data_IF_722826563125
#
_entry.id   IF_722826563125
#
_cell.length_a   1.000
_cell.length_b   1.000
_cell.length_c   1.000
_cell.angle_alpha   90.00
_cell.angle_beta   90.00
_cell.angle_gamma   90.00
#
_symmetry.space_group_name_H-M   'P 1'
#
loop_
_entity.id
_entity.type
_entity.pdbx_description
1 polymer ?
#
# COMPACT_ATOMS: atom_id res chain seq x y z
N UNK A 1 -3.31 12.79 4.81
CA UNK A 1 -2.86 11.51 3.96
C UNK A 1 -3.51 11.83 2.49
N UNK A 2 -1.95 11.70 1.48
CA UNK A 2 -2.71 12.40 0.28
C UNK A 2 -2.67 11.44 -0.79
N UNK A 3 -4.28 10.71 -0.42
CA UNK A 3 -4.74 9.84 -1.62
C UNK A 3 -4.88 10.13 -2.73
N UNK A 4 -5.33 11.54 -3.18
CA UNK A 4 -5.48 12.22 -4.44
C UNK A 4 -4.29 12.31 -4.81
N UNK A 5 -3.06 12.46 -4.22
CA UNK A 5 -1.79 12.35 -4.65
C UNK A 5 -0.94 11.79 -5.31
N UNK A 6 -1.38 10.27 -4.57
CA UNK A 6 -1.20 9.13 -5.07
C UNK A 6 -1.73 9.22 -6.70
N UNK A 7 -3.40 9.27 -7.15
CA UNK A 7 -3.78 8.95 -7.88
C UNK A 7 -3.11 9.62 -9.27
N UNK A 8 -2.99 10.92 -9.00
CA UNK A 8 -2.62 11.72 -9.93
C UNK A 8 -0.96 11.40 -10.52
N UNK A 9 -0.32 10.68 -9.64
CA UNK A 9 0.98 10.21 -9.46
C UNK A 9 0.69 9.05 -10.72
N UNK A 10 -0.02 8.28 -10.04
CA UNK A 10 -0.06 7.20 -11.00
C UNK A 10 -1.05 7.29 -12.86
N UNK A 11 -1.78 8.02 -12.67
CA UNK A 11 -2.32 8.44 -13.66
C UNK A 11 -0.96 8.97 -14.70
N UNK A 12 -0.23 9.95 -14.31
CA UNK A 12 0.86 10.18 -15.04
C UNK A 12 1.62 8.80 -15.12
N UNK A 13 1.68 7.70 -14.45
CA UNK A 13 2.91 6.84 -15.15
C UNK A 13 2.23 6.04 -15.83
N UNK A 14 0.23 6.11 -15.94
CA UNK A 14 0.28 5.11 -17.36
C UNK A 14 0.11 5.65 -18.40
N UNK A 15 -0.03 6.24 -18.73
CA UNK A 15 0.16 7.52 -20.23
C UNK A 15 1.09 7.06 -21.30
N UNK A 16 1.65 6.02 -21.70
CA UNK A 16 2.38 5.29 -22.47
C UNK A 16 2.00 5.12 -24.15
N UNK A 17 2.31 5.26 -25.07
CA UNK A 17 2.33 5.51 -26.41
C UNK A 17 3.40 4.26 -26.40
N UNK A 18 3.28 3.05 -26.55
CA UNK A 18 4.83 2.62 -27.17
C UNK A 18 5.10 3.00 -28.52
N UNK A 19 6.29 3.47 -28.73
CA UNK A 19 6.88 3.43 -30.13
C UNK A 19 7.58 2.48 -30.78
N UNK A 20 7.34 1.49 -31.49
CA UNK A 20 8.17 0.83 -31.90
C UNK A 20 8.64 1.38 -33.51
N UNK A 21 8.40 2.30 -33.92
CA UNK A 21 8.66 2.37 -35.47
C UNK A 21 10.00 2.68 -36.09
N UNK A 22 10.88 2.55 -34.72
CA UNK A 22 12.46 2.89 -35.14
C UNK A 22 13.46 2.45 -34.25
N UNK A 23 14.41 1.64 -34.29
CA UNK A 23 15.17 1.68 -32.92
C UNK A 23 15.76 2.94 -31.92
N UNK A 24 15.95 3.47 -32.36
CA UNK A 24 15.69 4.76 -31.69
C UNK A 24 14.79 5.00 -31.24
N UNK A 25 13.58 5.67 -31.47
CA UNK A 25 12.31 5.09 -30.49
C UNK A 25 11.64 4.31 -29.56
N UNK A 26 12.19 2.98 -30.39
CA UNK A 26 11.99 1.63 -29.09
C UNK A 26 12.78 1.96 -28.04
N UNK A 27 14.36 2.46 -27.97
CA UNK A 27 14.90 2.65 -27.37
C UNK A 27 14.64 4.04 -26.60
N UNK A 28 14.36 5.02 -26.62
CA UNK A 28 13.55 6.39 -25.73
C UNK A 28 12.81 5.40 -25.13
N UNK A 29 11.53 4.76 -25.79
CA UNK A 29 10.58 4.15 -25.09
C UNK A 29 10.70 3.32 -23.91
N UNK A 30 12.17 2.50 -24.11
CA UNK A 30 12.45 1.68 -23.12
C UNK A 30 13.20 2.22 -22.10
N UNK A 31 13.48 3.53 -22.10
CA UNK A 31 13.88 4.48 -21.07
C UNK A 31 13.19 4.75 -19.96
N UNK A 32 12.03 5.44 -20.72
CA UNK A 32 11.08 5.94 -20.36
C UNK A 32 10.37 4.75 -19.56
N UNK A 33 9.77 3.44 -19.88
CA UNK A 33 9.57 2.73 -19.09
C UNK A 33 10.50 2.07 -18.19
N UNK A 34 11.98 2.23 -17.92
CA UNK A 34 12.45 2.32 -17.34
C UNK A 34 12.82 3.24 -15.55
N UNK A 35 12.09 4.69 -16.51
CA UNK A 35 12.17 5.44 -15.75
C UNK A 35 10.66 5.63 -14.92
N UNK A 36 9.53 5.30 -15.38
CA UNK A 36 8.32 5.09 -14.54
C UNK A 36 8.33 4.11 -13.66
N UNK A 37 8.81 2.75 -14.14
CA UNK A 37 9.65 1.45 -13.17
C UNK A 37 9.28 1.89 -11.92
N UNK A 38 10.91 3.06 -12.14
CA UNK A 38 11.31 3.41 -10.41
C UNK A 38 10.43 4.43 -9.78
N UNK A 39 9.99 4.87 -10.71
CA UNK A 39 9.04 5.98 -10.00
C UNK A 39 7.33 5.06 -9.05
N UNK A 40 6.30 4.49 -10.03
CA UNK A 40 6.00 3.04 -9.41
C UNK A 40 6.56 2.48 -8.00
N UNK A 41 7.99 1.88 -8.09
CA UNK A 41 8.53 1.18 -7.13
C UNK A 41 8.63 2.11 -6.02
N UNK A 42 8.84 3.76 -6.07
CA UNK A 42 8.74 4.44 -5.09
C UNK A 42 7.35 5.14 -4.07
N UNK A 43 6.26 4.55 -4.91
CA UNK A 43 5.08 5.24 -4.93
C UNK A 43 4.81 4.23 -4.09
N UNK A 44 4.93 2.40 -4.51
CA UNK A 44 4.42 1.64 -3.67
C UNK A 44 4.93 1.72 -2.57
N UNK A 45 6.69 1.91 -1.75
CA UNK A 45 6.87 2.28 -0.73
C UNK A 45 6.48 3.24 -0.05
N UNK A 46 5.91 4.08 -0.49
CA UNK A 46 5.52 5.11 0.30
C UNK A 46 3.90 4.76 0.87
N UNK A 47 3.07 4.55 -0.05
CA UNK A 47 1.99 3.76 0.19
C UNK A 47 1.80 2.75 1.43
N UNK A 48 2.71 1.96 1.33
CA UNK A 48 3.49 1.12 2.49
C UNK A 48 3.42 1.50 3.90
N UNK A 49 4.60 2.36 3.73
CA UNK A 49 4.75 3.24 5.26
C UNK A 49 3.27 3.86 5.16
N UNK A 50 2.71 4.33 4.59
CA UNK A 50 1.63 4.69 4.77
C UNK A 50 0.28 4.13 5.95
N UNK A 51 0.51 3.28 5.04
CA UNK A 51 -0.67 1.67 5.51
C UNK A 51 0.07 1.50 7.32
N UNK A 52 1.33 1.61 7.43
CA UNK A 52 1.69 0.92 8.49
C UNK A 52 1.53 2.07 9.27
N UNK A 53 1.51 3.44 9.15
CA UNK A 53 1.33 4.74 10.25
C UNK A 53 -0.09 4.38 10.57
N UNK A 54 -0.95 3.88 9.91
CA UNK A 54 -2.54 3.79 10.13
C UNK A 54 -2.64 2.76 11.32
N UNK A 55 -1.95 2.20 10.74
CA UNK A 55 -1.65 0.42 11.44
C UNK A 55 -1.21 0.65 13.15
N UNK A 56 0.15 1.61 13.20
CA UNK A 56 0.20 1.97 14.15
C UNK A 56 -0.42 3.22 15.20
N UNK A 57 -1.04 3.99 14.77
CA UNK A 57 -2.20 5.18 14.90
C UNK A 57 -3.59 4.00 15.78
N UNK A 58 -3.78 2.81 14.95
CA UNK A 58 -5.12 2.13 15.35
C UNK A 58 -4.28 1.30 16.55
N UNK A 59 -3.39 0.43 16.71
CA UNK A 59 -2.59 -0.29 17.77
C UNK A 59 -2.48 1.08 19.25
N UNK A 60 -1.95 2.07 19.06
CA UNK A 60 -2.25 3.26 19.79
C UNK A 60 -3.54 3.14 20.59
N UNK A 61 -4.16 3.71 19.68
CA UNK A 61 -5.92 4.05 20.40
C UNK A 61 -6.66 2.79 21.06
N UNK A 62 -6.15 1.46 20.43
CA UNK A 62 -6.90 0.46 21.24
C UNK A 62 -5.83 0.11 22.41
N UNK A 63 -4.81 0.78 22.81
CA UNK A 63 -3.97 0.65 24.21
C UNK A 63 -4.69 2.04 25.29
N UNK A 64 -4.83 2.79 24.36
CA UNK A 64 -5.75 4.14 24.92
C UNK A 64 -6.73 3.51 25.67
N UNK A 65 -7.46 2.94 24.40
CA UNK A 65 -8.95 2.33 25.13
C UNK A 65 -8.92 1.39 26.06
N UNK A 66 -7.90 0.33 26.40
CA UNK A 66 -7.68 -0.42 27.51
C UNK A 66 -7.62 0.11 28.69
N UNK A 67 -6.44 1.52 28.36
CA UNK A 67 -5.95 2.13 30.09
C UNK A 67 -7.16 2.84 30.69
N UNK A 68 -8.03 3.42 29.90
CA UNK A 68 -8.82 4.58 29.83
C UNK A 68 -10.03 3.40 30.66
N UNK A 69 -10.40 2.12 30.18
CA UNK A 69 -11.37 0.92 31.20
C UNK A 69 -10.86 0.69 32.11
N UNK A 70 -9.22 0.47 32.49
CA UNK A 70 -8.50 -0.32 33.84
C UNK A 70 -8.57 1.03 34.84
N UNK A 71 -8.47 2.17 34.34
CA UNK A 71 -8.44 3.74 35.04
C UNK A 71 -9.81 3.67 35.59
N UNK A 72 -11.19 3.45 34.84
CA UNK A 72 -12.90 3.11 35.31
C UNK A 72 -12.82 2.48 36.25
N UNK A 73 -12.50 0.37 35.82
CA UNK A 73 -12.50 -0.72 36.81
C UNK A 73 -12.07 -0.27 37.99
N UNK A 74 -10.48 0.59 38.28
CA UNK A 74 -9.69 1.02 39.48
C UNK A 74 -10.64 2.26 40.46
N UNK A 75 -11.33 3.27 39.81
CA UNK A 75 -11.58 4.44 40.40
C UNK A 75 -13.28 4.95 39.40
N UNK A 76 -14.33 4.08 39.75
CA UNK A 76 -15.64 4.26 38.92
C UNK A 76 -16.16 5.92 39.22
N UNK A 77 -15.60 6.43 40.31
CA UNK A 77 -16.36 7.46 41.31
C UNK A 77 -15.89 8.82 40.39
N UNK A 78 -15.00 8.78 39.58
CA UNK A 78 -13.92 10.12 39.22
C UNK A 78 -14.55 9.73 37.13
N UNK A 79 -15.15 8.72 37.11
CA UNK A 79 -15.59 8.85 35.44
C UNK A 79 -16.90 8.74 35.23
N UNK A 80 -17.49 9.52 35.46
CA UNK A 80 -19.50 10.17 35.50
C UNK A 80 -19.69 9.46 33.92
N UNK A 81 -19.37 9.66 32.90
CA UNK A 81 -19.52 8.94 31.41
C UNK A 81 -19.83 7.70 31.87
N UNK A 82 -19.33 6.94 32.16
CA UNK A 82 -19.23 5.75 32.06
C UNK A 82 -20.00 5.25 33.42
N UNK A 83 -21.07 5.74 34.41
CA UNK A 83 -21.95 5.06 34.79
C UNK A 83 -22.69 4.54 34.91
N UNK A 84 -23.19 3.67 35.09
CA UNK A 84 -24.29 2.76 34.16
C UNK A 84 -24.56 2.09 32.54
N UNK A 85 -23.79 1.91 32.15
CA UNK A 85 -23.34 1.30 30.78
C UNK A 85 -22.15 0.20 31.37
N UNK A 86 -22.81 -1.32 30.65
CA UNK A 86 -22.06 -2.48 30.26
C UNK A 86 -20.65 -2.10 29.88
N UNK A 87 -19.12 -1.93 31.07
CA UNK A 87 -18.48 -1.78 30.28
C UNK A 87 -17.47 -2.43 29.28
N UNK A 88 -17.89 -3.64 29.14
CA UNK A 88 -18.16 -4.68 28.16
C UNK A 88 -18.24 -4.55 26.85
N UNK A 89 -19.38 -4.36 26.94
CA UNK A 89 -20.15 -3.58 26.10
C UNK A 89 -20.15 -2.21 25.21
N UNK A 90 -19.70 -1.41 25.99
CA UNK A 90 -19.05 -0.04 26.12
C UNK A 90 -17.88 -0.46 24.67
N UNK A 91 -16.75 -1.42 25.33
CA UNK A 91 -15.21 -1.73 24.81
C UNK A 91 -15.26 -1.88 23.24
N UNK A 92 -16.09 -2.98 23.46
CA UNK A 92 -16.51 -3.89 22.10
C UNK A 92 -16.52 -3.22 21.17
N UNK A 93 -17.98 -2.51 21.50
CA UNK A 93 -18.42 -0.77 20.67
C UNK A 93 -17.15 0.07 20.15
N UNK A 94 -16.69 0.63 21.05
CA UNK A 94 -15.44 1.35 20.61
C UNK A 94 -14.38 0.48 19.92
N UNK A 95 -13.95 -0.89 20.03
CA UNK A 95 -12.95 -1.27 19.38
C UNK A 95 -13.69 -1.57 17.56
N UNK A 96 -15.12 -1.98 17.65
CA UNK A 96 -15.24 -2.43 16.32
C UNK A 96 -15.35 -1.23 15.52
N UNK A 97 -15.88 -0.11 16.13
CA UNK A 97 -15.83 1.34 15.44
C UNK A 97 -14.09 1.81 15.18
N UNK A 98 -13.58 2.14 15.97
CA UNK A 98 -12.02 1.73 15.27
C UNK A 98 -11.56 1.13 14.65
N UNK A 99 -11.60 -0.28 14.60
CA UNK A 99 -11.77 -1.56 13.55
C UNK A 99 -12.43 -1.13 11.96
N UNK A 100 -13.59 -0.85 11.80
CA UNK A 100 -14.02 -0.21 10.54
C UNK A 100 -13.73 0.76 10.34
N UNK A 101 -13.03 1.85 11.00
CA UNK A 101 -12.13 3.59 10.74
C UNK A 101 -10.85 2.68 10.00
N UNK A 102 -10.15 2.28 10.89
CA UNK A 102 -8.86 1.35 10.50
C UNK A 102 -9.07 0.67 8.98
N UNK A 103 -10.14 0.08 8.57
CA UNK A 103 -10.08 -0.61 7.65
C UNK A 103 -10.94 0.30 6.15
N UNK A 104 -11.81 1.07 6.67
CA UNK A 104 -11.96 1.85 5.66
C UNK A 104 -10.92 2.87 5.20
N UNK A 105 -10.41 3.07 6.10
CA UNK A 105 -8.88 4.34 6.08
C UNK A 105 -7.93 3.10 4.90
N UNK A 106 -7.56 1.80 4.98
CA UNK A 106 -6.77 1.45 4.55
C UNK A 106 -7.14 1.00 2.81
N UNK A 107 -8.21 0.15 3.01
CA UNK A 107 -8.94 -0.32 1.69
C UNK A 107 -7.99 0.34 0.62
N UNK A 108 -8.87 2.16 0.49
CA UNK A 108 -7.89 2.32 -1.04
C UNK A 108 -6.30 2.51 -1.00
N UNK A 109 -5.39 2.47 0.46
CA UNK A 109 -4.49 2.02 -0.22
C UNK A 109 -4.03 0.65 -0.89
N UNK A 110 -4.27 -0.02 -0.11
CA UNK A 110 -4.35 -1.30 -0.73
C UNK A 110 -4.54 -1.48 -2.26
N UNK A 111 -6.33 -0.94 -2.18
CA UNK A 111 -6.64 -1.11 -4.21
C UNK A 111 -5.35 0.06 -4.92
N UNK A 112 -4.74 0.87 -4.39
CA UNK A 112 -3.26 1.93 -5.05
C UNK A 112 -2.19 1.21 -5.38
N UNK A 113 -2.02 0.29 -4.06
CA UNK A 113 -0.79 -0.84 -3.96
C UNK A 113 -0.77 -2.20 -5.11
N UNK A 114 -1.95 -2.47 -5.15
CA UNK A 114 -2.70 -3.45 -6.15
C UNK A 114 -2.61 -2.81 -7.51
N UNK A 115 -3.41 -1.96 -7.68
CA UNK A 115 -2.83 -1.19 -9.18
C UNK A 115 -1.49 -0.84 -9.42
N UNK A 116 -0.72 -0.33 -8.79
CA UNK A 116 0.93 -0.50 -8.88
C UNK A 116 1.36 -1.91 -9.30
N UNK A 117 0.88 -2.71 -8.78
CA UNK A 117 1.53 -3.90 -8.80
C UNK A 117 1.23 -4.56 -10.33
N UNK A 118 -0.10 -4.08 -10.95
CA UNK A 118 -0.26 -4.48 -11.97
C UNK A 118 0.39 -3.85 -12.93
N UNK A 119 0.54 -2.13 -12.48
CA UNK A 119 1.36 -1.59 -13.65
C UNK A 119 2.63 -1.97 -13.93
N UNK A 120 3.25 -2.24 -12.54
CA UNK A 120 4.50 -3.04 -12.54
C UNK A 120 5.33 -4.26 -13.44
N UNK A 121 4.16 -5.02 -13.61
CA UNK A 121 4.06 -6.01 -14.32
C UNK A 121 4.06 -6.52 -15.68
N UNK A 122 2.51 -4.99 -16.09
CA UNK A 122 2.79 -4.65 -17.26
C UNK A 122 3.69 -4.15 -17.90
N UNK A 123 4.85 -3.38 -17.03
CA UNK A 123 5.82 -2.72 -17.41
C UNK A 123 7.14 -3.72 -18.31
N UNK A 124 7.30 -4.66 -16.51
CA UNK A 124 7.78 -5.66 -17.38
C UNK A 124 8.16 -6.88 -18.54
N UNK A 125 6.92 -6.90 -18.21
CA UNK A 125 6.25 -7.72 -19.72
C UNK A 125 6.73 -7.34 -20.72
N UNK A 126 6.80 -5.40 -20.99
CA UNK A 126 6.67 -4.96 -22.28
C UNK A 126 8.73 -4.87 -22.49
N UNK A 127 8.93 -4.83 -21.49
CA UNK A 127 10.55 -4.57 -21.27
C UNK A 127 10.90 -6.10 -21.66
N UNK A 128 10.55 -6.95 -21.18
CA UNK A 128 11.20 -8.30 -21.66
C UNK A 128 10.75 -8.73 -22.94
N UNK A 129 9.83 -8.28 -23.23
CA UNK A 129 9.00 -8.61 -25.29
C UNK A 129 10.47 -8.06 -25.63
N UNK A 130 10.64 -6.43 -25.54
CA UNK A 130 11.67 -5.75 -26.44
C UNK A 130 13.17 -5.66 -26.19
N UNK A 131 13.75 -5.80 -24.79
CA UNK A 131 14.96 -5.83 -24.60
C UNK A 131 15.64 -7.22 -24.60
N UNK A 132 16.08 -7.60 -25.76
CA UNK A 132 16.59 -8.79 -25.65
C UNK A 132 18.17 -9.63 -24.84
N UNK A 133 18.01 -8.23 -23.89
CA UNK A 133 19.23 -8.76 -22.77
C UNK A 133 17.92 -9.20 -21.24
N UNK A 134 17.23 -8.99 -21.35
CA UNK A 134 16.11 -8.37 -20.73
C UNK A 134 15.71 -9.84 -20.85
N UNK A 135 14.95 -10.71 -21.67
CA UNK A 135 14.27 -11.43 -22.52
C UNK A 135 15.46 -13.13 -21.71
N UNK A 136 16.51 -12.80 -21.93
CA UNK A 136 17.89 -13.91 -21.68
C UNK A 136 18.07 -13.90 -19.69
N UNK A 137 18.04 -12.70 -19.23
CA UNK A 137 18.20 -12.90 -17.87
C UNK A 137 16.63 -13.47 -17.51
N UNK A 138 15.57 -12.95 -17.67
CA UNK A 138 14.00 -13.09 -17.62
C UNK A 138 14.19 -15.21 -17.43
N UNK A 139 14.79 -15.69 -18.91
CA UNK A 139 14.87 -17.20 -19.29
C UNK A 139 15.95 -17.95 -17.91
N UNK A 140 16.75 -16.87 -17.18
CA UNK A 140 17.60 -17.58 -16.56
C UNK A 140 17.19 -17.69 -14.56
N UNK A 141 16.73 -16.75 -14.87
CA UNK A 141 15.97 -16.42 -13.10
C UNK A 141 14.34 -17.54 -13.06
N UNK A 142 14.13 -18.00 -14.02
CA UNK A 142 13.00 -19.01 -14.32
C UNK A 142 13.90 -20.36 -14.42
N UNK A 143 15.03 -20.58 -14.90
CA UNK A 143 15.50 -21.90 -15.35
C UNK A 143 16.21 -21.86 -13.72
N UNK A 144 16.18 -21.10 -13.01
CA UNK A 144 17.57 -21.60 -11.37
C UNK A 144 16.12 -20.51 -10.26
N UNK A 145 15.25 -21.19 -9.70
CA UNK A 145 14.33 -20.50 -8.49
C UNK A 145 15.53 -20.02 -7.75
N UNK A 146 15.24 -19.12 -7.10
CA UNK A 146 15.76 -18.77 -5.73
C UNK A 146 15.88 -20.18 -4.10
N UNK A 147 14.60 -21.06 -4.59
CA UNK A 147 15.12 -21.79 -3.71
C UNK A 147 15.80 -23.21 -4.26
N UNK A 148 16.66 -23.09 -5.32
CA UNK A 148 17.86 -23.97 -6.06
C UNK A 148 19.48 -23.40 -5.04
N UNK A 149 19.54 -22.33 -4.83
CA UNK A 149 20.68 -21.27 -4.11
C UNK A 149 20.57 -21.98 -2.90
#
# INVERSE_FOLDING_TARGET
>A
MRLEYYYKLIEEAEDIKIDTSTPSKLQKTLIELKRRKRILKKLKKMIIEDIRNIEVDYLLKRIAIRKEIEDYKANPSIFKKLRGRDSYNLRLKTLKKIGRKREAKIKPYNELREHIDKLLEEIDKIIVENDPKAKREYIKEEFNPPEFR
#
